data_IF_598737234577
#
_entry.id   IF_598737234577
#
_cell.length_a   1.000
_cell.length_b   1.000
_cell.length_c   1.000
_cell.angle_alpha   90.00
_cell.angle_beta   90.00
_cell.angle_gamma   90.00
#
_symmetry.space_group_name_H-M   'P 1'
#
loop_
_entity.id
_entity.type
_entity.pdbx_description
1 polymer ?
#
# COMPACT_ATOMS: atom_id res chain seq x y z
N UNK A 1 8.93 -20.23 -17.14
CA UNK A 1 8.31 -20.01 -15.79
C UNK A 1 9.31 -18.85 -14.68
N UNK A 2 10.98 -19.50 -14.81
CA UNK A 2 12.10 -18.67 -14.50
C UNK A 2 11.89 -17.19 -14.34
N UNK A 3 12.07 -17.01 -15.94
CA UNK A 3 12.14 -15.04 -15.71
C UNK A 3 10.66 -14.38 -15.82
N UNK A 4 9.70 -14.98 -15.27
CA UNK A 4 8.61 -13.91 -14.58
C UNK A 4 8.86 -13.64 -13.37
N UNK A 5 9.66 -14.61 -12.71
CA UNK A 5 10.18 -14.23 -11.66
C UNK A 5 11.16 -13.06 -10.69
N UNK A 6 12.01 -12.85 -12.49
CA UNK A 6 13.05 -11.63 -12.39
C UNK A 6 12.60 -10.20 -13.06
N UNK A 7 11.06 -10.33 -12.99
CA UNK A 7 10.71 -9.04 -13.81
C UNK A 7 10.79 -8.13 -12.95
N UNK A 8 11.56 -7.18 -13.13
CA UNK A 8 11.35 -5.61 -12.42
C UNK A 8 10.08 -5.13 -13.18
N UNK A 9 9.77 -4.59 -12.32
CA UNK A 9 8.65 -4.28 -12.62
C UNK A 9 8.20 -2.16 -12.94
N UNK A 10 8.21 -1.62 -13.80
CA UNK A 10 8.56 0.17 -13.82
C UNK A 10 7.71 0.66 -12.89
N UNK A 11 7.99 1.25 -11.84
CA UNK A 11 7.20 1.73 -10.99
C UNK A 11 6.25 3.11 -11.43
N UNK A 12 6.44 3.60 -12.47
CA UNK A 12 5.42 4.19 -13.13
C UNK A 12 4.25 3.50 -13.47
N UNK A 13 3.78 2.88 -14.22
CA UNK A 13 3.55 1.70 -14.70
C UNK A 13 2.43 0.81 -13.35
N UNK A 14 2.97 0.70 -12.32
CA UNK A 14 3.02 -0.40 -10.70
C UNK A 14 1.68 1.00 -10.32
N UNK A 15 2.54 2.20 -9.91
CA UNK A 15 1.46 3.08 -9.61
C UNK A 15 0.57 3.77 -10.20
N UNK A 16 0.25 3.50 -11.78
CA UNK A 16 -0.74 3.93 -12.69
C UNK A 16 -2.44 2.96 -12.16
N UNK A 17 -1.09 1.71 -12.52
CA UNK A 17 -2.35 0.14 -12.15
C UNK A 17 -3.03 0.25 -10.82
N UNK A 18 -2.41 0.21 -9.46
CA UNK A 18 -2.80 0.15 -8.61
C UNK A 18 -3.70 1.67 -8.55
N UNK A 19 -3.10 2.82 -8.96
CA UNK A 19 -4.33 4.00 -8.49
C UNK A 19 -5.60 3.87 -9.57
N UNK A 20 -6.00 3.19 -10.76
CA UNK A 20 -7.31 2.68 -11.25
C UNK A 20 -7.56 1.27 -10.19
N UNK A 21 -7.13 1.06 -9.95
CA UNK A 21 -7.54 -0.24 -9.21
C UNK A 21 -8.68 0.55 -8.00
N UNK A 22 -7.77 1.39 -6.99
CA UNK A 22 -8.51 2.43 -6.02
C UNK A 22 -9.51 3.23 -6.34
N UNK A 23 -9.39 3.46 -7.90
CA UNK A 23 -10.55 4.22 -8.47
C UNK A 23 -11.82 3.38 -8.37
N UNK A 24 -11.54 2.32 -9.27
CA UNK A 24 -12.71 1.13 -9.74
C UNK A 24 -13.03 0.84 -8.30
N UNK A 25 -12.48 0.55 -7.18
CA UNK A 25 -13.10 -0.44 -5.99
C UNK A 25 -12.07 0.22 -4.87
N UNK A 26 -13.20 1.29 -4.39
CA UNK A 26 -11.88 2.14 -3.39
C UNK A 26 -12.34 1.72 -2.04
N UNK A 27 -10.99 1.37 -1.18
CA UNK A 27 -11.56 0.68 0.23
C UNK A 27 -12.28 1.06 0.90
N UNK A 28 -12.85 -0.03 1.66
CA UNK A 28 -13.90 0.13 3.00
C UNK A 28 -13.44 1.57 3.55
N UNK A 29 -14.36 2.71 3.64
CA UNK A 29 -13.76 3.89 4.57
C UNK A 29 -14.13 3.36 5.96
N UNK A 30 -12.77 3.08 6.51
CA UNK A 30 -13.13 3.29 8.21
C UNK A 30 -12.94 4.71 8.65
N UNK A 31 -13.75 4.93 9.80
CA UNK A 31 -13.71 6.35 10.24
C UNK A 31 -14.29 7.29 9.38
N UNK A 32 -14.94 7.29 8.59
CA UNK A 32 -15.11 8.63 7.37
C UNK A 32 -14.10 8.60 6.40
N UNK A 33 -12.65 8.23 6.84
CA UNK A 33 -11.14 8.87 6.02
C UNK A 33 -10.67 7.49 4.47
N UNK A 34 -11.00 7.99 3.84
CA UNK A 34 -10.40 7.38 2.10
C UNK A 34 -8.71 6.96 2.04
N UNK A 35 -8.81 5.49 1.92
CA UNK A 35 -6.91 4.95 1.43
C UNK A 35 -7.05 5.95 0.37
N UNK A 36 -5.90 6.22 0.94
CA UNK A 36 -4.98 7.07 -0.40
C UNK A 36 -3.58 6.44 -0.42
N UNK A 37 -3.23 5.74 -1.59
CA UNK A 37 -2.08 5.33 -2.47
C UNK A 37 -1.16 6.45 -2.97
N UNK A 38 0.31 6.57 -2.26
CA UNK A 38 1.13 7.94 -2.48
C UNK A 38 1.85 7.62 -3.80
N UNK A 39 2.42 6.33 -3.11
CA UNK A 39 3.53 5.58 -4.00
C UNK A 39 3.62 4.14 -3.76
N UNK A 40 3.68 3.37 -4.50
CA UNK A 40 4.34 1.91 -4.28
C UNK A 40 5.48 1.50 -5.52
N UNK A 41 6.34 0.49 -4.97
CA UNK A 41 7.78 0.44 -5.93
C UNK A 41 7.87 -1.52 -4.92
N UNK A 42 8.82 -1.64 -5.99
CA UNK A 42 8.84 -3.29 -5.60
C UNK A 42 10.40 -3.42 -5.41
N UNK A 43 10.61 -4.06 -3.97
CA UNK A 43 11.38 -4.04 -3.01
C UNK A 43 12.63 -5.22 -3.34
N UNK A 44 11.51 -5.99 -3.56
CA UNK A 44 12.61 -7.60 -4.10
C UNK A 44 11.94 -8.32 -4.96
N UNK A 45 13.09 -8.76 -6.07
CA UNK A 45 12.06 -9.61 -6.73
C UNK A 45 11.79 -11.29 -6.74
N UNK A 46 12.32 -11.65 -5.53
CA UNK A 46 12.15 -13.28 -5.08
C UNK A 46 12.28 -13.27 -4.07
N UNK A 47 10.85 -13.15 -3.30
CA UNK A 47 10.07 -13.55 -4.07
C UNK A 47 9.83 -11.85 -4.32
N UNK A 48 8.43 -11.64 -5.60
CA UNK A 48 8.28 -10.18 -5.69
C UNK A 48 7.00 -9.41 -4.32
N UNK A 49 8.24 -8.72 -3.90
CA UNK A 49 7.57 -8.12 -2.86
C UNK A 49 7.31 -6.41 -2.90
N UNK A 50 6.17 -6.24 -3.06
CA UNK A 50 5.75 -4.64 -3.12
C UNK A 50 5.58 -3.77 -2.08
N UNK A 51 6.00 -2.21 -1.58
CA UNK A 51 6.23 -1.76 -0.76
C UNK A 51 5.02 -0.42 -1.49
N UNK A 52 4.22 -0.43 -0.41
CA UNK A 52 3.14 0.61 -0.66
C UNK A 52 3.18 1.83 0.89
N UNK A 53 2.68 2.70 0.19
CA UNK A 53 3.32 4.22 1.11
C UNK A 53 1.79 4.74 1.08
N UNK A 54 1.17 4.27 2.06
CA UNK A 54 -0.44 4.95 2.32
C UNK A 54 -0.24 6.24 3.25
N UNK A 55 -1.86 6.80 3.35
CA UNK A 55 -1.88 7.94 4.67
C UNK A 55 -1.95 6.78 5.63
N UNK A 56 -2.73 6.35 6.15
CA UNK A 56 -3.68 5.24 7.40
C UNK A 56 -3.68 3.71 6.92
N UNK A 57 -2.19 2.81 7.57
CA UNK A 57 -2.30 1.63 7.87
C UNK A 57 -3.41 0.85 8.05
N UNK A 58 -4.74 1.29 8.77
CA UNK A 58 -5.43 0.69 9.29
C UNK A 58 -6.75 0.61 8.72
N UNK A 59 -6.45 1.69 7.40
CA UNK A 59 -7.58 1.54 6.18
C UNK A 59 -7.89 0.25 5.51
N UNK A 60 -5.95 -0.35 5.65
CA UNK A 60 -5.85 -1.42 4.89
C UNK A 60 -6.37 -2.87 5.55
N UNK A 61 -7.63 -3.09 4.93
CA UNK A 61 -8.15 -4.65 5.36
C UNK A 61 -7.20 -5.91 4.53
N UNK A 62 -6.99 -6.60 5.23
CA UNK A 62 -6.34 -8.02 4.93
C UNK A 62 -7.24 -8.46 3.31
N UNK A 63 -7.95 -8.20 3.41
CA UNK A 63 -9.46 -8.45 1.78
C UNK A 63 -9.14 -8.08 0.69
N UNK A 64 -8.42 -6.65 1.24
CA UNK A 64 -8.33 -5.35 0.39
C UNK A 64 -7.02 -5.34 0.03
N UNK A 65 -5.90 -6.28 0.74
CA UNK A 65 -4.66 -6.30 0.38
C UNK A 65 -4.80 -7.70 -0.84
N UNK A 66 -5.58 -8.22 -0.11
CA UNK A 66 -5.54 -9.38 -1.40
C UNK A 66 -6.05 -9.17 -2.57
N UNK A 67 -7.25 -8.06 -2.74
CA UNK A 67 -7.87 -7.56 -3.81
C UNK A 67 -6.60 -6.86 -4.83
N UNK A 68 -5.81 -6.12 -4.04
CA UNK A 68 -4.65 -5.70 -4.97
C UNK A 68 -3.72 -6.77 -4.96
N UNK A 69 -3.29 -7.39 -4.41
CA UNK A 69 -2.39 -8.51 -4.83
C UNK A 69 -3.00 -8.97 -6.39
N UNK A 70 -4.35 -9.61 -6.46
CA UNK A 70 -5.16 -10.08 -7.44
C UNK A 70 -4.84 -8.90 -8.45
N UNK A 71 -5.18 -7.61 -8.63
CA UNK A 71 -4.93 -6.47 -9.49
C UNK A 71 -3.40 -6.54 -9.91
N UNK A 72 -2.17 -7.18 -8.96
CA UNK A 72 -1.01 -7.05 -9.46
C UNK A 72 -0.56 -8.53 -10.34
N UNK A 73 -1.28 -9.16 -9.66
CA UNK A 73 -1.41 -10.61 -10.44
C UNK A 73 -1.64 -10.29 -11.99
N UNK A 74 -2.91 -9.78 -12.28
CA UNK A 74 -3.29 -9.71 -13.33
C UNK A 74 -2.56 -8.80 -14.35
N UNK A 75 -2.01 -7.55 -13.83
CA UNK A 75 -1.26 -6.90 -14.88
C UNK A 75 0.13 -6.96 -14.96
N UNK A 76 0.65 -7.61 -14.10
CA UNK A 76 2.45 -8.08 -14.23
C UNK A 76 2.25 -9.41 -15.16
N UNK A 77 1.29 -10.39 -14.39
CA UNK A 77 1.77 -12.02 -14.66
C UNK A 77 2.58 -13.07 -14.09
N UNK A 78 2.07 -12.00 -12.89
CA UNK A 78 2.72 -13.26 -11.70
C UNK A 78 1.94 -14.19 -11.04
N UNK A 79 1.34 -15.06 -12.28
CA UNK A 79 0.84 -16.51 -12.09
C UNK A 79 1.43 -17.60 -11.30
N UNK A 80 1.17 -18.11 -10.35
CA UNK A 80 2.00 -19.01 -9.62
C UNK A 80 3.33 -18.12 -8.48
N UNK A 81 3.08 -17.29 -8.72
CA UNK A 81 4.07 -16.68 -7.86
C UNK A 81 3.75 -16.57 -6.27
N UNK A 82 4.08 -16.50 -5.29
CA UNK A 82 3.80 -15.60 -4.28
C UNK A 82 4.12 -14.23 -3.83
N UNK A 83 3.63 -13.55 -3.79
CA UNK A 83 3.50 -11.67 -3.84
C UNK A 83 3.31 -11.53 -2.38
N UNK A 84 4.29 -10.83 -1.65
CA UNK A 84 4.26 -10.07 -0.77
C UNK A 84 3.67 -8.49 -1.07
N UNK A 85 2.99 -7.95 -0.10
CA UNK A 85 2.46 -6.78 0.03
C UNK A 85 2.95 -6.14 1.32
N UNK A 86 3.83 -5.21 1.45
CA UNK A 86 4.43 -4.93 2.40
C UNK A 86 3.27 -3.17 2.68
N UNK A 87 2.89 -2.74 3.49
CA UNK A 87 2.33 -1.26 3.79
C UNK A 87 2.32 -0.92 4.35
N UNK A 88 3.35 0.68 4.42
CA UNK A 88 3.73 1.53 5.57
C UNK A 88 2.65 3.28 5.27
N UNK A 89 3.17 3.41 6.27
CA UNK A 89 2.45 5.04 6.35
C UNK A 89 3.82 5.72 6.04
N UNK A 90 3.75 6.87 5.10
CA UNK A 90 4.16 7.50 4.56
C UNK A 90 4.78 8.73 5.65
N UNK A 91 6.22 8.51 5.67
CA UNK A 91 7.07 9.07 6.93
C UNK A 91 6.60 10.95 7.23
N UNK A 92 6.02 11.15 8.15
CA UNK A 92 5.59 12.76 8.32
C UNK A 92 6.94 13.50 8.28
N UNK A 93 8.14 14.23 7.05
CA UNK A 93 9.29 14.83 7.19
C UNK A 93 8.48 15.92 8.04
N UNK A 94 7.92 16.29 8.70
CA UNK A 94 7.83 17.44 9.60
C UNK A 94 7.36 17.30 10.52
N UNK A 95 7.96 17.20 12.33
CA UNK A 95 6.70 16.79 13.27
C UNK A 95 5.75 18.12 13.25
N UNK A 96 4.11 18.35 13.00
CA UNK A 96 3.60 19.30 13.45
C UNK A 96 4.21 20.45 14.80
N UNK A 97 4.26 21.78 14.57
CA UNK A 97 4.79 22.54 15.48
C UNK A 97 3.75 22.98 16.60
N UNK A 98 2.71 22.47 16.33
CA UNK A 98 1.51 22.34 17.08
C UNK A 98 0.89 20.62 17.69
N UNK A 99 1.41 20.42 18.85
CA UNK A 99 1.09 19.45 19.27
C UNK A 99 0.11 20.02 20.63
N UNK A 100 -1.08 20.60 20.31
CA UNK A 100 -1.60 21.19 21.37
C UNK A 100 -1.92 19.92 22.04
N UNK A 101 -1.84 19.75 23.30
CA UNK A 101 -2.33 19.01 24.52
C UNK A 101 -2.89 17.37 24.82
N UNK A 102 -1.34 16.93 24.81
CA UNK A 102 -1.36 15.58 25.60
C UNK A 102 -1.29 16.06 26.85
N UNK A 103 -1.95 17.14 27.80
CA UNK A 103 -1.73 16.92 29.31
C UNK A 103 -3.32 17.49 29.74
N UNK A 104 -4.23 15.75 29.99
CA UNK A 104 -4.98 15.49 30.96
C UNK A 104 -5.23 13.87 31.35
N UNK A 105 -4.68 14.18 32.74
CA UNK A 105 -5.07 13.18 33.04
C UNK A 105 -3.94 12.17 33.93
N UNK A 106 -3.23 12.78 34.67
CA UNK A 106 -2.64 12.77 35.75
C UNK A 106 -3.68 13.50 37.10
N UNK A 107 -4.36 13.43 37.19
CA UNK A 107 -5.28 13.82 38.36
C UNK A 107 -6.48 12.46 38.52
N UNK A 108 -6.49 11.65 39.10
CA UNK A 108 -7.13 11.06 40.04
C UNK A 108 -6.66 9.90 41.02
#
# INVERSE_FOLDING_TARGET
>A
MSSQLQKTTPTSLLNRSLQAALERNSAPSSKGHRLKLFYATQVKSRPPTFLLFVNRKELMSDNYSRYLIGVLRKSFGFEGCHIRLVVKPRPKSIEPILSYGDQKEQDQ
#
